data_IF_697826052988
#
_entry.id   IF_697826052988
#
_cell.length_a   1.000
_cell.length_b   1.000
_cell.length_c   1.000
_cell.angle_alpha   90.00
_cell.angle_beta   90.00
_cell.angle_gamma   90.00
#
_symmetry.space_group_name_H-M   'P 1'
#
loop_
_entity.id
_entity.type
_entity.pdbx_description
1 polymer ?
#
# COMPACT_ATOMS: atom_id res chain seq x y z
N UNK A 1 -3.26 -16.11 -5.36
CA UNK A 1 -1.92 -17.01 -4.16
C UNK A 1 -1.02 -16.35 -4.51
N UNK A 2 -0.50 -15.69 -3.60
CA UNK A 2 0.92 -14.58 -3.12
C UNK A 2 2.18 -15.83 -2.90
N UNK A 3 2.90 -15.82 -3.99
CA UNK A 3 3.83 -16.85 -4.29
C UNK A 3 5.05 -16.35 -3.69
N UNK A 4 5.14 -15.16 -3.05
CA UNK A 4 6.69 -14.33 -2.85
C UNK A 4 6.51 -13.74 -1.67
N UNK A 5 7.23 -12.84 -0.95
CA UNK A 5 7.01 -12.41 0.20
C UNK A 5 6.83 -11.04 -0.66
N UNK A 6 6.08 -10.15 -0.35
CA UNK A 6 6.19 -8.32 -0.63
C UNK A 6 7.24 -7.75 -0.63
N UNK A 7 7.89 -6.51 -1.11
CA UNK A 7 9.24 -5.96 -1.11
C UNK A 7 8.17 -4.38 -0.14
N UNK A 8 8.11 -4.31 1.44
CA UNK A 8 8.01 -3.39 1.48
C UNK A 8 9.20 -2.28 1.76
N UNK A 9 8.62 -0.92 2.04
CA UNK A 9 9.81 0.29 1.90
C UNK A 9 9.25 0.62 3.45
N UNK A 10 10.67 1.58 3.75
CA UNK A 10 10.19 1.76 5.33
C UNK A 10 9.61 3.47 5.18
N UNK A 11 8.65 3.72 6.02
CA UNK A 11 8.14 4.77 6.21
C UNK A 11 8.90 6.04 5.83
N UNK A 12 8.42 7.09 5.45
CA UNK A 12 9.35 8.70 5.64
C UNK A 12 8.32 9.55 6.18
N UNK A 13 8.21 9.95 7.15
CA UNK A 13 7.38 10.99 7.57
C UNK A 13 6.88 12.17 7.05
N UNK A 14 7.71 12.85 6.41
CA UNK A 14 7.79 13.48 5.35
C UNK A 14 7.24 13.35 4.03
N UNK A 15 7.23 12.77 3.87
CA UNK A 15 6.62 12.13 2.27
C UNK A 15 4.98 12.12 2.52
N UNK A 16 4.19 12.03 1.62
CA UNK A 16 2.60 11.92 1.96
C UNK A 16 2.46 10.66 1.48
N UNK A 17 1.19 10.14 2.14
CA UNK A 17 1.31 8.17 1.97
C UNK A 17 -0.38 8.61 1.40
N UNK A 18 -0.31 7.58 0.35
CA UNK A 18 -1.64 7.14 -0.16
C UNK A 18 -2.15 6.07 -0.21
N UNK A 19 -3.76 5.70 0.68
CA UNK A 19 -4.07 4.88 0.94
C UNK A 19 -4.73 4.29 -0.20
N UNK A 20 -4.82 2.86 -0.90
CA UNK A 20 -5.43 2.47 -2.08
C UNK A 20 -6.44 1.26 -1.15
N UNK A 21 -8.01 1.56 -1.17
CA UNK A 21 -8.79 0.56 -0.85
C UNK A 21 -9.66 -0.38 -2.16
N UNK A 22 -10.09 -1.90 -1.33
CA UNK A 22 -10.39 -2.18 -2.15
C UNK A 22 -11.67 -3.22 -1.51
N UNK A 23 -12.89 -3.19 -1.52
CA UNK A 23 -13.50 -3.72 -0.81
C UNK A 23 -15.28 -4.62 -1.53
N UNK A 24 -15.77 -5.43 -0.89
CA UNK A 24 -16.55 -6.48 -0.81
C UNK A 24 -17.51 -6.62 0.00
N UNK A 25 -18.70 -7.25 -0.33
CA UNK A 25 -19.33 -7.41 0.78
C UNK A 25 -19.15 -8.32 1.95
N UNK A 26 -18.01 -8.68 2.04
CA UNK A 26 -17.59 -9.67 3.10
C UNK A 26 -16.27 -9.25 4.11
N UNK A 27 -15.87 -8.27 2.97
CA UNK A 27 -13.81 -7.51 3.75
C UNK A 27 -13.81 -6.80 2.65
N UNK A 28 -12.90 -6.06 3.10
CA UNK A 28 -12.38 -4.55 2.93
C UNK A 28 -10.45 -4.57 2.59
N UNK A 29 -9.85 -4.31 1.92
CA UNK A 29 -8.38 -4.41 2.09
C UNK A 29 -8.10 -3.31 1.76
N UNK A 30 -6.77 -2.89 2.35
CA UNK A 30 -6.40 -1.62 1.75
C UNK A 30 -4.77 -2.00 1.86
N UNK A 31 -3.63 -0.67 0.91
CA UNK A 31 -2.28 -0.65 1.11
C UNK A 31 -2.31 0.48 1.12
N UNK A 32 -1.52 0.55 1.97
CA UNK A 32 -0.42 1.83 2.44
C UNK A 32 0.94 2.49 1.83
N UNK A 33 1.02 3.09 0.75
CA UNK A 33 1.43 3.66 -0.12
C UNK A 33 2.57 4.71 0.02
N UNK A 34 3.81 4.80 -0.49
CA UNK A 34 4.70 6.22 -0.84
C UNK A 34 5.29 6.28 -1.74
N UNK A 35 5.47 7.45 -2.43
CA UNK A 35 6.39 7.82 -3.66
C UNK A 35 7.43 7.32 -3.56
N UNK A 36 8.49 6.71 -3.85
CA UNK A 36 9.89 6.23 -4.10
C UNK A 36 10.32 6.66 -5.56
N UNK A 37 11.36 7.91 -6.02
CA UNK A 37 12.23 8.01 -6.31
C UNK A 37 13.16 6.45 -6.82
N UNK A 38 12.70 6.32 -8.16
CA UNK A 38 13.87 5.04 -8.80
C UNK A 38 14.55 5.73 -10.26
N UNK A 39 15.97 4.76 -9.90
CA UNK A 39 16.91 6.16 -10.64
C UNK A 39 18.26 6.98 -10.15
N UNK A 40 19.11 7.62 -10.12
CA UNK A 40 19.94 8.47 -9.87
C UNK A 40 19.60 9.89 -10.28
N UNK A 41 18.51 9.96 -11.30
CA UNK A 41 18.11 11.11 -11.80
C UNK A 41 16.94 11.24 -11.83
N UNK A 42 16.40 10.88 -10.85
CA UNK A 42 14.90 11.36 -10.43
C UNK A 42 13.99 11.55 -11.47
N UNK A 43 14.33 10.98 -12.63
CA UNK A 43 13.11 10.82 -13.94
C UNK A 43 11.95 10.03 -13.58
N UNK A 44 11.85 9.24 -12.61
CA UNK A 44 10.49 7.71 -12.63
C UNK A 44 10.35 8.03 -11.38
N UNK A 45 9.03 8.30 -10.72
CA UNK A 45 8.38 7.55 -9.73
C UNK A 45 7.83 6.68 -9.35
N UNK A 46 7.64 5.74 -8.31
CA UNK A 46 6.70 4.69 -8.50
C UNK A 46 6.20 4.58 -6.78
N UNK A 47 4.94 3.89 -6.83
CA UNK A 47 4.39 3.87 -5.55
C UNK A 47 4.69 2.39 -5.10
N UNK A 48 5.61 2.64 -3.96
CA UNK A 48 5.77 1.31 -2.81
C UNK A 48 5.06 1.37 -1.81
N UNK A 49 4.57 -0.45 -1.50
CA UNK A 49 3.97 -0.57 -0.47
C UNK A 49 5.14 -0.06 0.89
N UNK A 50 4.36 0.27 2.02
CA UNK A 50 4.82 0.77 3.38
C UNK A 50 4.12 -0.70 4.58
N UNK A 51 2.74 -0.62 4.09
CA UNK A 51 1.94 -1.90 5.36
C UNK A 51 0.49 -2.09 4.13
N UNK A 52 0.47 -3.33 4.09
CA UNK A 52 -0.81 -4.08 3.80
C UNK A 52 -1.57 -4.40 5.01
N UNK A 53 -3.40 -3.62 4.80
CA UNK A 53 -3.97 -4.31 6.25
C UNK A 53 -5.60 -4.89 5.82
N UNK A 54 -6.10 -5.58 6.16
CA UNK A 54 -7.32 -6.66 5.77
C UNK A 54 -7.76 -7.11 7.19
N UNK A 55 -8.78 -7.39 7.12
CA UNK A 55 -10.56 -7.02 7.93
C UNK A 55 -11.76 -7.34 7.29
N UNK A 56 -11.93 -8.65 8.11
CA UNK A 56 -13.65 -8.73 7.51
C UNK A 56 -14.34 -7.59 8.24
N UNK A 57 -15.55 -7.63 7.43
CA UNK A 57 -17.12 -6.55 7.29
C UNK A 57 -17.19 -7.26 8.58
N UNK A 58 -18.23 -6.24 9.13
CA UNK A 58 -19.69 -6.34 10.16
C UNK A 58 -20.57 -6.34 9.55
N UNK A 59 -21.28 -7.17 9.88
CA UNK A 59 -22.59 -7.29 8.70
C UNK A 59 -23.57 -5.74 8.93
N UNK A 60 -23.29 -4.87 9.24
CA UNK A 60 -23.98 -3.63 9.40
C UNK A 60 -22.51 -2.77 8.72
N UNK A 61 -21.55 -2.74 8.11
CA UNK A 61 -20.68 -2.72 7.62
C UNK A 61 -20.70 -2.95 6.07
#
# INVERSE_FOLDING_TARGET
MITSPAVLIFPDPVKPYIIRTDASGVGIGAVLLQEQIVNRYNITSIYKPVAFASRTLKPAE
#
